data_IF_685649893517
#
_entry.id   IF_685649893517
#
_cell.length_a   1.000
_cell.length_b   1.000
_cell.length_c   1.000
_cell.angle_alpha   90.00
_cell.angle_beta   90.00
_cell.angle_gamma   90.00
#
_symmetry.space_group_name_H-M   'P 1'
#
loop_
_entity.id
_entity.type
_entity.pdbx_description
1 polymer ?
#
# COMPACT_ATOMS: atom_id res chain seq x y z
N UNK A 1 -8.07 -14.64 -6.02
CA UNK A 1 -9.23 -13.04 -6.31
C UNK A 1 -8.67 -12.16 -6.47
N UNK A 2 -7.48 -11.99 -6.40
CA UNK A 2 -6.76 -10.80 -7.47
C UNK A 2 -6.85 -10.34 -8.99
N UNK A 3 -7.27 -11.85 -9.53
CA UNK A 3 -7.98 -10.99 -10.99
C UNK A 3 -8.90 -10.48 -11.30
N UNK A 4 -9.19 -9.58 -11.78
CA UNK A 4 -10.90 -9.09 -12.05
C UNK A 4 -11.65 -10.35 -12.81
N UNK A 5 -12.62 -10.82 -11.70
CA UNK A 5 -13.53 -11.42 -12.42
C UNK A 5 -14.35 -11.29 -13.57
N UNK A 6 -15.06 -9.93 -12.98
CA UNK A 6 -15.76 -9.18 -13.61
C UNK A 6 -15.16 -7.63 -13.83
N UNK A 7 -15.07 -7.07 -15.54
CA UNK A 7 -15.39 -5.59 -14.95
C UNK A 7 -15.42 -4.63 -14.45
N UNK A 8 -15.22 -3.75 -13.57
CA UNK A 8 -16.03 -2.89 -12.42
C UNK A 8 -16.23 -3.70 -11.56
N UNK A 9 -16.71 -4.56 -10.96
CA UNK A 9 -16.80 -5.62 -10.02
C UNK A 9 -15.67 -5.48 -9.10
N UNK A 10 -15.64 -4.96 -7.48
CA UNK A 10 -14.74 -5.12 -6.52
C UNK A 10 -14.42 -6.59 -6.25
N UNK A 11 -13.10 -7.16 -6.13
CA UNK A 11 -12.30 -7.94 -5.20
C UNK A 11 -12.86 -8.47 -4.08
N UNK A 12 -12.54 -8.95 -2.82
CA UNK A 12 -12.44 -9.03 -1.68
C UNK A 12 -11.14 -7.90 -0.79
N UNK A 13 -10.78 -7.19 -1.30
CA UNK A 13 -10.17 -5.71 -1.50
C UNK A 13 -10.60 -4.59 -1.43
N UNK A 14 -12.02 -4.99 -2.44
CA UNK A 14 -12.52 -3.17 -3.15
C UNK A 14 -11.45 -2.82 -3.95
N UNK A 15 -11.07 -3.95 -5.02
CA UNK A 15 -10.38 -3.18 -5.98
C UNK A 15 -11.56 -3.83 -7.22
N UNK A 16 -11.29 -2.41 -7.97
CA UNK A 16 -11.93 -2.74 -9.39
C UNK A 16 -10.95 -2.77 -10.38
N UNK A 17 -11.06 -4.25 -11.55
CA UNK A 17 -10.32 -4.28 -12.74
C UNK A 17 -11.49 -4.19 -13.73
N UNK A 18 -10.88 -4.70 -15.01
CA UNK A 18 -11.03 -4.96 -16.10
C UNK A 18 -10.44 -5.60 -17.42
N UNK A 19 -9.85 -5.55 -18.47
CA UNK A 19 -9.26 -6.50 -19.25
C UNK A 19 -7.87 -6.72 -19.48
N UNK A 20 -7.33 -5.80 -18.58
CA UNK A 20 -5.75 -5.58 -18.61
C UNK A 20 -5.36 -6.74 -16.83
N UNK A 21 -6.72 -6.68 -16.12
CA UNK A 21 -5.84 -8.13 -15.07
C UNK A 21 -6.98 -9.10 -15.30
N UNK A 22 -7.82 -9.21 -16.18
CA UNK A 22 -8.64 -10.57 -16.49
C UNK A 22 -8.11 -11.58 -16.73
N UNK A 23 -8.96 -12.77 -16.08
CA UNK A 23 -8.55 -14.47 -15.94
C UNK A 23 -8.41 -14.59 -17.30
N UNK A 24 -6.96 -15.06 -17.45
CA UNK A 24 -6.42 -15.82 -18.63
C UNK A 24 -5.30 -17.04 -18.67
N UNK A 25 -5.70 -18.35 -19.32
CA UNK A 25 -4.49 -19.33 -18.50
C UNK A 25 -2.92 -18.62 -19.28
N UNK A 26 -2.41 -19.23 -18.31
CA UNK A 26 -0.90 -18.89 -17.65
C UNK A 26 -0.64 -17.18 -17.53
N UNK A 27 -1.41 -16.71 -17.75
CA UNK A 27 -1.62 -15.02 -16.85
C UNK A 27 -1.26 -15.03 -15.25
N UNK A 28 -0.49 -14.39 -15.16
CA UNK A 28 -0.12 -13.89 -13.67
C UNK A 28 -0.95 -12.58 -13.62
N UNK A 29 -1.57 -13.05 -11.75
CA UNK A 29 -2.48 -11.85 -11.68
C UNK A 29 -1.93 -10.40 -11.28
N UNK A 30 -2.54 -9.29 -11.29
CA UNK A 30 -1.82 -7.81 -10.72
C UNK A 30 -1.99 -8.49 -9.04
N UNK A 31 -0.52 -7.51 -8.61
CA UNK A 31 -0.46 -7.74 -6.95
C UNK A 31 -0.24 -6.28 -6.91
N UNK A 32 -1.02 -6.15 -4.92
CA UNK A 32 -0.28 -4.80 -5.09
C UNK A 32 0.84 -5.33 -3.78
N UNK A 33 1.38 -6.17 -3.61
CA UNK A 33 2.54 -6.21 -3.05
C UNK A 33 3.38 -5.38 -3.20
N UNK A 34 4.39 -4.58 -2.24
CA UNK A 34 5.42 -3.60 -2.63
C UNK A 34 6.72 -4.10 -1.88
N UNK A 35 7.30 -5.21 -2.00
CA UNK A 35 8.90 -5.27 -1.17
C UNK A 35 9.90 -4.56 -1.83
N UNK A 36 10.39 -3.81 -0.47
CA UNK A 36 10.90 -2.11 -1.03
C UNK A 36 12.08 -2.57 0.33
N UNK A 37 13.33 -1.84 -0.74
CA UNK A 37 14.93 -1.65 -0.65
C UNK A 37 14.76 -0.25 -0.44
N UNK A 38 15.36 0.68 0.27
CA UNK A 38 15.46 1.86 0.04
C UNK A 38 17.60 1.57 0.51
N UNK A 39 18.21 2.61 -0.24
CA UNK A 39 19.81 2.89 -0.59
C UNK A 39 19.80 4.11 0.43
N UNK A 40 20.36 4.24 0.99
CA UNK A 40 20.89 6.25 1.72
C UNK A 40 22.46 6.12 0.93
N UNK A 41 22.85 7.23 0.93
CA UNK A 41 24.00 7.98 0.55
C UNK A 41 25.20 7.42 1.95
N UNK A 42 25.00 7.48 2.54
CA UNK A 42 25.88 6.82 4.17
C UNK A 42 26.33 5.52 3.87
N UNK A 43 25.46 4.86 3.27
CA UNK A 43 25.79 3.33 3.22
C UNK A 43 24.60 2.34 3.46
N UNK A 44 23.46 2.77 4.46
CA UNK A 44 22.40 2.63 5.10
C UNK A 44 21.33 2.10 3.96
N UNK A 45 21.12 0.66 4.47
CA UNK A 45 20.61 -0.11 3.26
C UNK A 45 18.87 -0.65 4.69
N UNK A 46 17.53 -0.23 4.07
CA UNK A 46 16.72 -0.49 4.57
C UNK A 46 15.65 -1.11 4.35
N UNK A 47 15.00 -2.27 4.40
CA UNK A 47 14.38 -3.04 4.08
C UNK A 47 12.56 -3.09 4.54
N UNK A 48 12.52 -2.62 3.73
CA UNK A 48 10.58 -2.36 4.27
C UNK A 48 9.40 -3.21 3.32
N UNK A 49 8.22 -3.77 3.78
CA UNK A 49 7.24 -4.32 3.25
C UNK A 49 5.90 -4.67 4.34
N UNK A 50 4.71 -5.06 3.74
CA UNK A 50 3.75 -5.19 4.40
C UNK A 50 2.44 -5.82 3.87
N UNK A 51 1.53 -6.59 4.60
CA UNK A 51 0.42 -7.37 4.26
C UNK A 51 -0.62 -6.49 4.08
N UNK A 52 -1.58 -6.69 3.48
CA UNK A 52 -2.90 -5.22 3.66
C UNK A 52 -3.85 -5.80 2.38
N UNK A 53 -3.22 -6.38 1.00
CA UNK A 53 -4.38 -6.31 0.12
C UNK A 53 -3.75 -4.70 -0.40
N UNK A 54 -4.94 -4.36 -1.14
CA UNK A 54 -5.12 -3.25 -1.49
C UNK A 54 -4.30 -1.61 -0.64
N UNK A 55 -3.88 -2.03 0.62
CA UNK A 55 -3.50 -1.16 1.28
C UNK A 55 -1.44 -0.94 1.36
N UNK A 56 -1.30 -2.35 0.45
CA UNK A 56 0.02 -2.30 0.75
C UNK A 56 1.32 -1.22 0.41
N UNK A 57 0.76 -0.52 -0.90
CA UNK A 57 1.10 0.41 -1.62
C UNK A 57 1.26 1.73 -0.78
N UNK A 58 0.34 2.09 -0.19
CA UNK A 58 -0.17 3.18 0.88
C UNK A 58 0.75 3.26 2.08
N UNK A 59 1.01 1.96 2.49
CA UNK A 59 1.23 1.83 3.89
C UNK A 59 3.05 1.70 3.81
N UNK A 60 3.50 1.05 2.58
CA UNK A 60 4.78 1.04 2.17
C UNK A 60 5.38 2.91 2.20
N UNK A 61 4.37 3.44 1.10
CA UNK A 61 4.90 4.48 0.46
C UNK A 61 4.54 5.70 2.16
N UNK A 62 3.63 5.23 3.10
CA UNK A 62 3.79 6.36 4.17
C UNK A 62 5.38 5.78 5.38
N UNK A 63 5.83 4.49 5.51
CA UNK A 63 7.03 4.02 5.10
C UNK A 63 8.40 4.67 5.19
N UNK A 64 7.84 4.87 3.60
CA UNK A 64 9.42 5.59 2.88
C UNK A 64 9.26 6.96 2.90
N UNK A 65 8.11 7.50 3.15
CA UNK A 65 7.84 9.06 3.77
C UNK A 65 8.51 9.67 5.49
N UNK A 66 8.00 8.42 5.95
CA UNK A 66 8.30 8.65 7.41
C UNK A 66 9.97 8.67 7.32
N UNK A 67 10.43 7.86 6.95
CA UNK A 67 11.97 7.68 7.23
C UNK A 67 12.89 9.04 6.28
N UNK A 68 12.09 9.37 4.93
CA UNK A 68 13.07 10.16 4.02
C UNK A 68 12.72 11.83 4.36
N UNK A 69 11.63 11.72 3.87
CA UNK A 69 10.80 13.47 4.56
C UNK A 69 10.76 13.92 6.11
N UNK A 70 10.57 13.09 7.16
CA UNK A 70 9.79 13.05 8.47
C UNK A 70 11.29 12.92 9.04
N UNK A 71 12.39 12.33 8.65
CA UNK A 71 13.71 12.23 9.09
C UNK A 71 13.49 11.02 10.57
N UNK A 72 12.20 10.02 10.61
CA UNK A 72 11.76 8.95 11.48
C UNK A 72 12.86 7.69 11.38
N UNK A 73 13.31 7.48 13.04
CA UNK A 73 13.56 6.08 12.87
C UNK A 73 12.94 4.87 12.60
N UNK A 74 13.29 3.48 11.73
CA UNK A 74 12.55 2.57 11.56
C UNK A 74 11.72 2.63 12.63
N UNK A 75 11.57 2.84 13.63
CA UNK A 75 10.45 1.71 14.94
C UNK A 75 9.13 2.92 14.89
N UNK A 76 9.83 4.36 15.09
CA UNK A 76 9.20 5.59 14.89
C UNK A 76 8.15 5.32 13.90
N UNK A 77 8.91 5.45 12.58
CA UNK A 77 8.01 5.17 11.08
C UNK A 77 7.23 3.98 10.95
N UNK A 78 7.74 2.84 11.69
CA UNK A 78 6.48 1.80 11.97
C UNK A 78 5.24 1.50 12.96
N UNK A 79 5.64 2.46 13.57
CA UNK A 79 4.60 2.62 14.92
C UNK A 79 3.72 3.89 14.23
N UNK A 80 3.61 4.90 13.83
CA UNK A 80 3.22 5.93 13.12
C UNK A 80 1.67 5.19 12.48
N UNK A 81 0.29 6.37 13.12
CA UNK A 81 -0.83 5.90 12.55
C UNK A 81 -0.92 5.77 10.96
N UNK A 82 -1.39 5.41 10.04
CA UNK A 82 -1.82 5.15 8.76
C UNK A 82 -2.87 5.77 8.30
N UNK A 83 -2.81 6.03 6.94
CA UNK A 83 -4.19 6.82 6.19
C UNK A 83 -3.86 5.57 5.15
N UNK A 84 -5.30 5.34 4.05
CA UNK A 84 -5.51 5.14 3.06
C UNK A 84 -6.40 5.26 1.85
N UNK A 85 -6.06 5.95 0.56
CA UNK A 85 -7.86 6.26 0.00
C UNK A 85 -6.83 4.88 -1.03
N UNK A 86 -7.88 4.11 -1.71
CA UNK A 86 -8.16 3.75 -3.12
C UNK A 86 -8.96 4.16 -3.77
N UNK A 87 -8.98 5.10 -4.27
CA UNK A 87 -10.03 5.99 -5.00
C UNK A 87 -11.26 5.61 -4.91
N UNK A 88 -11.53 3.97 -5.12
CA UNK A 88 -12.70 3.19 -4.76
C UNK A 88 -12.84 2.63 -3.87
N UNK A 89 -13.34 2.45 -2.55
CA UNK A 89 -14.89 3.36 -2.21
C UNK A 89 -14.15 4.95 -2.28
N UNK A 90 -15.05 5.91 -2.44
CA UNK A 90 -14.38 7.42 -2.15
C UNK A 90 -14.40 7.78 -0.66
N UNK A 91 -13.19 7.09 -0.10
CA UNK A 91 -13.02 7.30 1.90
C UNK A 91 -11.69 7.27 1.93
N UNK A 92 -11.26 7.91 2.74
CA UNK A 92 -10.79 8.36 3.35
C UNK A 92 -10.20 7.17 5.11
N UNK A 93 -9.80 5.95 4.50
CA UNK A 93 -9.31 5.23 5.68
C UNK A 93 -8.12 5.86 6.78
N UNK A 94 -8.77 5.64 7.74
CA UNK A 94 -7.39 6.57 9.02
C UNK A 94 -7.77 5.24 9.86
N UNK A 95 -6.22 5.22 10.19
CA UNK A 95 -6.00 4.16 12.03
C UNK A 95 -6.28 5.48 13.61
N UNK A 96 -6.53 5.02 14.56
CA UNK A 96 -6.74 5.28 15.43
C UNK A 96 -4.69 6.36 15.90
N UNK A 97 -5.32 7.17 16.44
CA UNK A 97 -3.55 7.64 16.66
C UNK A 97 -3.63 9.15 15.67
N UNK A 98 -3.76 9.84 15.04
CA UNK A 98 -4.19 11.32 14.23
C UNK A 98 -5.15 11.85 15.25
N UNK A 99 -4.77 13.32 15.19
CA UNK A 99 -5.25 14.19 16.02
C UNK A 99 -7.00 14.32 15.38
N UNK A 100 -7.76 15.07 16.43
CA UNK A 100 -9.10 15.44 16.01
C UNK A 100 -9.24 16.39 15.15
N UNK A 101 -8.27 17.32 15.29
CA UNK A 101 -7.49 18.78 14.55
C UNK A 101 -7.05 18.71 13.01
N UNK A 102 -6.00 17.44 13.01
CA UNK A 102 -5.64 17.05 11.65
C UNK A 102 -6.77 16.73 10.70
#
# INVERSE_FOLDING_TARGET
DDFSAKPGVPNAYGLIGGRHNAIEPGKRMLSSMTPTLLFKDDGTLVATGSPGGSRIINIVLQVVCNLADHGMNVATATHAPRFHHQWLPDQLGIERGLSPDT
#
